data_IF_234344126120
#
_entry.id   IF_234344126120
#
_cell.length_a   1.000
_cell.length_b   1.000
_cell.length_c   1.000
_cell.angle_alpha   90.00
_cell.angle_beta   90.00
_cell.angle_gamma   90.00
#
_symmetry.space_group_name_H-M   'P 1'
#
loop_
_entity.id
_entity.type
_entity.pdbx_description
1 polymer ?
#
# COMPACT_ATOMS: atom_id res chain seq x y z
N UNK A 1 56.87 -15.15 -32.47
CA UNK A 1 55.82 -15.22 -31.58
C UNK A 1 55.46 -14.08 -30.68
N UNK A 2 55.85 -12.78 -31.11
CA UNK A 2 55.66 -11.96 -29.72
C UNK A 2 54.48 -10.95 -30.13
N UNK A 3 53.60 -10.91 -31.08
CA UNK A 3 53.01 -9.87 -31.83
C UNK A 3 51.67 -9.71 -31.41
N UNK A 4 51.16 -11.14 -30.75
CA UNK A 4 49.80 -10.97 -30.81
C UNK A 4 49.72 -10.70 -29.11
N UNK A 5 50.19 -10.69 -28.28
CA UNK A 5 50.15 -10.59 -26.41
C UNK A 5 49.65 -9.09 -26.65
N UNK A 6 50.16 -8.11 -27.24
CA UNK A 6 49.75 -6.20 -27.10
C UNK A 6 48.32 -6.28 -27.44
N UNK A 7 47.82 -6.88 -28.30
CA UNK A 7 46.14 -6.71 -28.66
C UNK A 7 45.26 -7.13 -27.28
N UNK A 8 45.56 -8.17 -26.71
CA UNK A 8 44.35 -9.12 -25.76
C UNK A 8 44.74 -8.08 -24.59
N UNK A 9 45.52 -7.10 -24.30
CA UNK A 9 45.31 -5.90 -23.11
C UNK A 9 44.86 -4.65 -23.22
N UNK A 10 44.95 -4.13 -24.42
CA UNK A 10 43.97 -3.09 -24.96
C UNK A 10 42.26 -3.40 -24.73
N UNK A 11 42.26 -4.73 -25.38
CA UNK A 11 40.43 -5.17 -25.36
C UNK A 11 40.03 -5.24 -23.68
N UNK A 12 40.72 -5.57 -23.19
CA UNK A 12 40.64 -6.03 -21.60
C UNK A 12 40.49 -4.50 -20.35
N UNK A 13 41.72 -3.43 -21.14
CA UNK A 13 41.31 -2.26 -20.05
C UNK A 13 40.16 -1.32 -21.25
N UNK A 14 39.54 -1.66 -22.37
CA UNK A 14 38.37 -0.92 -22.61
C UNK A 14 37.26 -1.23 -22.28
N UNK A 15 37.13 -2.46 -21.28
CA UNK A 15 36.12 -3.06 -20.63
C UNK A 15 35.85 -2.45 -19.24
N UNK A 16 36.68 -1.94 -18.79
CA UNK A 16 36.98 -1.39 -17.40
C UNK A 16 36.53 0.23 -17.75
N UNK A 17 35.72 0.80 -18.94
CA UNK A 17 35.36 1.79 -18.77
C UNK A 17 33.89 1.62 -18.03
N UNK A 18 33.48 2.27 -16.76
CA UNK A 18 32.91 2.97 -16.05
C UNK A 18 31.05 2.28 -15.85
N UNK A 19 31.55 1.82 -14.89
CA UNK A 19 29.87 1.72 -13.89
C UNK A 19 30.19 3.08 -13.41
N UNK A 20 29.79 4.03 -13.93
CA UNK A 20 29.90 5.42 -13.14
C UNK A 20 28.78 5.50 -12.56
N UNK A 21 28.88 5.06 -10.75
CA UNK A 21 27.82 5.38 -9.86
C UNK A 21 26.95 5.98 -10.10
N UNK A 22 25.54 6.19 -10.88
CA UNK A 22 25.15 7.62 -10.74
C UNK A 22 24.51 7.93 -9.58
N UNK A 23 24.98 9.49 -10.48
CA UNK A 23 25.48 10.58 -9.37
C UNK A 23 23.36 10.63 -8.63
N UNK A 24 23.39 10.67 -6.93
CA UNK A 24 22.49 10.84 -6.71
C UNK A 24 21.88 12.37 -6.94
N UNK A 25 20.61 12.98 -7.26
CA UNK A 25 20.77 14.17 -7.41
C UNK A 25 19.50 14.51 -6.38
N UNK A 26 19.70 15.31 -5.16
CA UNK A 26 18.32 16.17 -4.81
C UNK A 26 17.26 16.43 -5.79
N UNK A 27 16.22 16.53 -5.76
CA UNK A 27 15.04 17.12 -6.94
C UNK A 27 14.89 18.50 -6.34
N UNK A 28 14.75 19.23 -7.35
CA UNK A 28 14.50 20.85 -7.17
C UNK A 28 12.91 21.00 -6.76
N UNK A 29 13.24 22.32 -5.94
CA UNK A 29 11.68 22.40 -5.42
C UNK A 29 10.41 22.15 -6.39
N UNK A 30 10.64 22.66 -7.79
CA UNK A 30 9.87 22.50 -8.51
C UNK A 30 9.20 21.12 -9.29
N UNK A 31 10.03 20.09 -8.72
CA UNK A 31 9.53 18.24 -9.41
C UNK A 31 9.84 17.48 -7.66
N UNK A 32 9.89 18.02 -6.24
CA UNK A 32 10.03 17.97 -4.84
C UNK A 32 8.78 16.78 -4.84
N UNK A 33 7.59 16.81 -5.68
CA UNK A 33 6.25 16.56 -5.78
C UNK A 33 5.80 15.58 -6.89
N UNK A 34 5.10 14.55 -6.60
CA UNK A 34 4.61 13.54 -7.56
C UNK A 34 3.24 12.59 -7.33
N UNK A 35 2.84 12.59 -8.35
CA UNK A 35 1.37 11.48 -7.91
C UNK A 35 1.61 9.72 -9.16
N UNK A 36 1.54 8.94 -8.28
CA UNK A 36 1.14 7.91 -8.87
C UNK A 36 0.57 7.68 -10.14
N UNK A 37 1.03 7.52 -10.94
CA UNK A 37 0.11 7.53 -12.71
C UNK A 37 -0.59 6.10 -12.89
N UNK A 38 0.09 4.60 -12.59
CA UNK A 38 -0.64 3.45 -12.54
C UNK A 38 -1.59 2.56 -11.63
N UNK A 39 -2.22 1.66 -11.94
CA UNK A 39 -2.99 1.40 -10.86
C UNK A 39 -2.37 0.61 -9.44
N UNK A 40 -1.33 0.22 -9.44
CA UNK A 40 -0.28 -0.17 -8.30
C UNK A 40 1.10 -0.05 -9.14
N UNK A 41 1.83 0.70 -8.27
CA UNK A 41 3.19 0.94 -8.51
C UNK A 41 4.08 0.33 -7.13
N UNK A 42 4.53 -0.16 -7.78
CA UNK A 42 5.80 -1.31 -6.98
C UNK A 42 7.35 -0.22 -6.33
N UNK A 43 7.21 -0.20 -4.89
CA UNK A 43 8.39 0.36 -4.35
C UNK A 43 8.84 -0.88 -4.12
N UNK A 44 10.55 -0.34 -4.15
CA UNK A 44 11.64 -1.21 -3.81
C UNK A 44 12.65 -0.63 -2.92
N UNK A 45 13.65 -1.37 -2.43
CA UNK A 45 14.50 -1.21 -1.51
C UNK A 45 15.43 -0.11 -2.04
N UNK A 46 16.04 -0.40 -3.60
CA UNK A 46 16.86 0.55 -4.05
C UNK A 46 16.38 0.47 -5.82
N UNK A 47 17.06 1.78 -6.02
CA UNK A 47 16.40 1.51 -7.25
C UNK A 47 16.85 1.00 -8.42
N UNK A 48 16.37 0.02 -8.37
CA UNK A 48 16.94 -1.15 -9.61
C UNK A 48 16.03 -2.82 -9.82
N UNK A 49 15.92 -2.85 -10.94
CA UNK A 49 14.64 -3.98 -11.30
C UNK A 49 14.76 -5.14 -10.16
N UNK A 50 16.10 -5.18 -9.68
CA UNK A 50 16.31 -6.89 -9.19
C UNK A 50 16.34 -6.83 -7.43
N UNK A 51 15.90 -5.52 -7.12
CA UNK A 51 16.40 -5.19 -5.82
C UNK A 51 14.69 -5.81 -5.11
N UNK A 52 14.80 -5.81 -3.54
CA UNK A 52 13.35 -6.42 -2.94
C UNK A 52 12.13 -5.59 -3.31
N UNK A 53 11.03 -5.66 -3.38
CA UNK A 53 10.24 -4.82 -3.35
C UNK A 53 9.74 -4.53 -1.42
N UNK A 54 9.27 -3.08 -1.47
CA UNK A 54 9.21 -3.38 -0.20
C UNK A 54 8.08 -2.69 0.65
N UNK A 55 7.29 -2.25 -0.33
CA UNK A 55 5.79 -1.60 -0.18
C UNK A 55 4.87 -1.08 -1.82
N UNK A 56 3.32 -1.11 -1.67
CA UNK A 56 3.20 -0.32 -3.03
C UNK A 56 2.55 1.14 -2.99
N UNK A 57 2.14 1.85 -3.96
CA UNK A 57 1.84 2.55 -4.15
C UNK A 57 0.38 2.62 -4.77
N UNK A 58 -0.48 3.31 -5.18
CA UNK A 58 -1.94 2.87 -5.18
C UNK A 58 -1.89 5.07 -6.78
N UNK A 59 -2.57 4.61 -7.38
CA UNK A 59 -2.99 5.34 -9.00
C UNK A 59 -3.60 6.39 -7.68
N UNK A 60 -3.19 7.65 -7.90
CA UNK A 60 -3.87 9.03 -7.31
C UNK A 60 -3.28 9.47 -6.30
N UNK A 61 -2.28 8.43 -5.58
CA UNK A 61 -1.73 8.48 -4.63
C UNK A 61 -0.50 9.98 -4.59
N UNK A 62 -0.91 10.91 -4.11
CA UNK A 62 0.20 11.68 -3.50
C UNK A 62 1.15 11.69 -2.90
N UNK A 63 2.81 11.84 -3.25
CA UNK A 63 4.00 11.33 -2.75
C UNK A 63 4.79 12.76 -2.84
N UNK A 64 5.63 12.61 -1.82
CA UNK A 64 6.98 13.17 -1.87
C UNK A 64 7.81 12.90 -2.92
N UNK A 65 8.79 13.36 -3.54
CA UNK A 65 10.08 13.25 -4.47
C UNK A 65 11.35 13.43 -3.77
N UNK A 66 12.21 12.60 -3.34
CA UNK A 66 13.22 13.08 -2.14
C UNK A 66 14.85 13.12 -3.25
N UNK A 67 15.00 12.32 -3.97
CA UNK A 67 15.84 11.98 -4.65
C UNK A 67 15.76 11.77 -6.24
N UNK A 68 16.84 11.73 -7.41
CA UNK A 68 16.45 11.09 -8.34
C UNK A 68 18.09 10.35 -8.80
N UNK A 69 18.00 8.98 -9.40
CA UNK A 69 19.25 8.48 -10.51
C UNK A 69 18.97 7.85 -11.29
N UNK A 70 18.08 7.91 -12.17
CA UNK A 70 17.48 7.31 -13.17
C UNK A 70 16.08 6.52 -12.45
N UNK A 71 15.85 6.55 -11.05
CA UNK A 71 14.54 5.85 -10.33
C UNK A 71 14.59 7.04 -9.21
N UNK A 72 12.95 7.25 -8.94
CA UNK A 72 12.67 8.15 -8.05
C UNK A 72 12.88 7.43 -6.91
N UNK A 73 12.97 7.90 -5.62
CA UNK A 73 13.41 7.97 -4.42
C UNK A 73 11.93 8.62 -3.76
N UNK A 74 11.06 8.01 -3.17
CA UNK A 74 9.64 8.98 -2.70
C UNK A 74 9.15 8.29 -1.38
N UNK A 75 8.60 9.51 -0.80
CA UNK A 75 7.95 9.48 0.36
C UNK A 75 6.85 9.22 0.12
N UNK A 76 5.52 7.90 0.39
CA UNK A 76 4.09 8.01 0.84
C UNK A 76 3.70 8.66 2.13
N UNK A 77 2.18 8.77 2.05
CA UNK A 77 1.58 9.04 3.00
C UNK A 77 1.40 8.68 4.45
N UNK A 78 2.10 7.24 4.38
CA UNK A 78 2.34 6.68 6.25
C UNK A 78 4.01 6.61 6.15
N UNK A 79 4.73 7.60 5.70
CA UNK A 79 5.89 8.32 5.53
C UNK A 79 7.03 6.94 5.45
N UNK A 80 6.43 5.69 4.47
CA UNK A 80 7.60 5.02 3.76
C UNK A 80 8.16 5.95 2.72
N UNK A 81 9.51 5.43 2.93
CA UNK A 81 10.47 5.43 2.05
C UNK A 81 11.17 4.26 0.79
N UNK A 82 10.91 4.56 -0.37
CA UNK A 82 11.46 3.32 -1.29
C UNK A 82 11.15 4.33 -2.69
N UNK A 83 11.83 3.25 -3.81
CA UNK A 83 12.07 3.58 -4.99
C UNK A 83 11.17 3.14 -5.80
N UNK A 84 10.92 3.73 -7.29
CA UNK A 84 10.19 3.72 -7.96
C UNK A 84 10.80 3.76 -9.47
N UNK A 85 10.29 3.16 -10.13
CA UNK A 85 11.09 3.73 -10.93
C UNK A 85 10.18 4.57 -12.01
N UNK A 86 11.01 5.58 -12.54
CA UNK A 86 10.55 7.16 -13.42
C UNK A 86 9.30 6.89 -14.21
N UNK A 87 8.60 5.84 -14.76
CA UNK A 87 7.24 5.43 -15.85
C UNK A 87 6.13 5.25 -14.89
N UNK A 88 6.38 5.58 -13.54
CA UNK A 88 5.44 5.24 -12.42
C UNK A 88 4.58 6.13 -11.89
N UNK A 89 5.15 7.30 -11.92
CA UNK A 89 5.22 8.82 -11.35
C UNK A 89 5.28 9.61 -11.93
N UNK A 90 4.26 11.09 -11.95
CA UNK A 90 4.28 12.44 -12.68
C UNK A 90 5.22 13.15 -11.62
N UNK A 91 6.28 13.93 -12.24
CA UNK A 91 6.73 14.48 -11.01
C UNK A 91 6.00 16.24 -10.99
N UNK A 92 5.93 16.46 -10.21
CA UNK A 92 4.75 17.94 -10.09
C UNK A 92 5.76 19.61 -9.48
N UNK A 93 5.60 20.63 -9.43
CA UNK A 93 5.67 21.45 -8.79
C UNK A 93 4.71 21.30 -7.96
N UNK A 94 4.95 22.54 -6.80
CA UNK A 94 4.05 22.84 -5.65
C UNK A 94 2.62 22.85 -5.82
N UNK A 95 2.68 23.88 -6.94
CA UNK A 95 1.28 24.25 -6.90
C UNK A 95 0.81 23.54 -8.16
N UNK A 96 1.07 22.20 -8.72
CA UNK A 96 0.38 21.37 -9.71
C UNK A 96 -0.20 20.30 -8.85
N UNK A 97 0.91 20.16 -7.87
CA UNK A 97 0.59 19.44 -6.92
C UNK A 97 -0.62 19.30 -6.08
N UNK A 98 -1.32 20.61 -5.28
CA UNK A 98 -2.00 21.55 -4.33
C UNK A 98 -3.14 21.45 -5.68
N UNK A 99 -3.13 21.35 -6.94
CA UNK A 99 -4.01 21.42 -7.94
C UNK A 99 -4.96 20.27 -7.67
N UNK A 100 -4.11 19.48 -8.03
CA UNK A 100 -4.44 17.83 -7.86
C UNK A 100 -4.99 17.47 -6.57
N UNK A 101 -4.37 17.69 -5.23
CA UNK A 101 -5.16 17.62 -4.30
C UNK A 101 -6.49 18.03 -3.80
N UNK A 102 -6.79 19.25 -4.17
CA UNK A 102 -8.05 20.12 -4.37
C UNK A 102 -9.10 19.35 -5.29
N UNK A 103 -8.53 18.92 -6.32
CA UNK A 103 -9.71 18.99 -7.34
C UNK A 103 -10.22 17.39 -7.01
N UNK A 104 -12.11 17.90 -7.22
CA UNK A 104 -12.31 16.38 -7.23
C UNK A 104 -12.18 15.47 -7.72
N UNK A 105 -12.34 14.12 -7.27
CA UNK A 105 -11.96 12.89 -7.20
C UNK A 105 -12.97 11.52 -7.85
N UNK A 106 -12.85 10.91 -8.50
CA UNK A 106 -13.30 9.86 -8.23
C UNK A 106 -12.70 8.43 -7.81
N UNK A 107 -13.18 7.89 -6.84
CA UNK A 107 -12.37 6.72 -6.09
C UNK A 107 -13.07 5.25 -6.62
N UNK A 108 -12.04 4.44 -6.73
CA UNK A 108 -12.44 2.91 -7.22
C UNK A 108 -12.49 2.15 -5.96
N UNK A 109 -14.20 1.84 -5.81
CA UNK A 109 -14.51 1.24 -4.87
C UNK A 109 -14.17 -0.65 -4.96
N UNK A 110 -14.35 -1.16 -6.01
CA UNK A 110 -14.61 -3.05 -6.61
C UNK A 110 -12.52 -2.99 -6.31
N UNK A 111 -12.52 -4.21 -6.35
CA UNK A 111 -11.57 -4.96 -5.57
C UNK A 111 -10.12 -4.99 -7.31
N UNK A 112 -11.20 -5.07 -8.47
CA UNK A 112 -10.31 -4.94 -9.52
C UNK A 112 -11.38 -4.12 -10.90
N UNK A 113 -11.13 -3.48 -11.98
CA UNK A 113 -11.56 -3.07 -13.23
C UNK A 113 -10.89 -2.65 -13.79
N UNK A 114 -11.48 -1.72 -14.72
CA UNK A 114 -10.87 -1.28 -15.77
C UNK A 114 -11.10 0.32 -16.00
N UNK A 115 -10.39 1.17 -17.09
CA UNK A 115 -11.03 2.79 -16.93
C UNK A 115 -10.97 2.50 -18.81
N UNK A 116 -11.70 2.98 -19.10
CA UNK A 116 -11.89 3.01 -20.57
C UNK A 116 -11.87 4.48 -21.47
N UNK A 117 -11.39 4.17 -22.96
CA UNK A 117 -11.16 5.03 -23.48
C UNK A 117 -12.24 6.04 -24.31
N UNK A 118 -13.78 5.05 -24.28
CA UNK A 118 -14.94 5.56 -24.79
C UNK A 118 -15.70 5.25 -23.13
N UNK A 119 -17.17 5.92 -23.09
CA UNK A 119 -18.09 5.27 -21.91
C UNK A 119 -18.53 4.12 -22.42
N UNK A 120 -17.70 3.28 -22.80
CA UNK A 120 -18.57 1.68 -23.15
C UNK A 120 -17.09 0.61 -22.93
N UNK A 121 -18.22 0.05 -21.83
CA UNK A 121 -16.58 -1.02 -21.47
C UNK A 121 -16.53 -2.21 -22.26
N UNK A 122 -16.83 -2.18 -24.04
CA UNK A 122 -16.27 -2.79 -25.11
C UNK A 122 -14.93 -2.00 -25.61
N UNK A 123 -14.90 -1.00 -25.80
CA UNK A 123 -14.01 -0.02 -25.81
C UNK A 123 -12.86 -0.30 -24.93
N UNK A 124 -11.10 0.03 -25.91
CA UNK A 124 -9.84 -0.19 -25.27
C UNK A 124 -9.76 0.09 -24.16
N UNK A 125 -9.38 -0.58 -23.14
CA UNK A 125 -8.74 -0.50 -21.77
C UNK A 125 -7.65 0.87 -22.03
N UNK A 126 -7.73 2.02 -21.04
CA UNK A 126 -6.77 3.21 -20.47
C UNK A 126 -5.80 2.05 -20.08
N UNK A 127 -6.32 1.74 -19.08
CA UNK A 127 -5.54 1.09 -17.88
C UNK A 127 -6.36 -0.01 -16.87
N UNK A 128 -5.94 -0.87 -16.05
CA UNK A 128 -6.87 -1.72 -15.33
C UNK A 128 -6.49 -0.54 -13.68
N UNK A 129 -7.68 -0.65 -13.09
CA UNK A 129 -7.83 -0.50 -11.55
C UNK A 129 -8.23 -1.02 -10.60
N UNK A 130 -7.42 -0.40 -9.33
CA UNK A 130 -7.72 -1.52 -8.27
C UNK A 130 -8.63 -0.70 -6.86
N UNK A 131 -9.43 -1.25 -6.13
CA UNK A 131 -9.62 -0.10 -4.99
C UNK A 131 -9.05 0.38 -4.44
N UNK A 132 -9.53 1.75 -3.63
CA UNK A 132 -8.43 2.83 -3.29
C UNK A 132 -7.73 3.85 -4.42
N UNK A 133 -7.63 3.21 -5.94
CA UNK A 133 -7.04 4.44 -6.46
C UNK A 133 -8.16 5.37 -6.80
N UNK A 134 -7.24 6.66 -7.26
CA UNK A 134 -8.21 8.15 -7.29
C UNK A 134 -8.15 8.91 -8.21
N UNK A 135 -8.89 8.56 -9.22
CA UNK A 135 -8.44 9.77 -10.73
C UNK A 135 -9.24 11.22 -10.24
N UNK A 136 -8.86 11.92 -10.84
CA UNK A 136 -9.79 13.59 -11.27
C UNK A 136 -10.88 13.68 -11.74
N UNK A 137 -11.88 13.68 -11.55
CA UNK A 137 -13.58 14.26 -12.20
C UNK A 137 -13.53 14.97 -12.98
N UNK A 138 -13.40 15.03 -14.13
CA UNK A 138 -13.84 15.80 -15.36
C UNK A 138 -15.58 15.98 -15.70
N UNK A 139 -16.40 15.09 -15.24
CA UNK A 139 -17.76 15.07 -15.41
C UNK A 139 -18.53 13.51 -15.91
N UNK A 140 -19.76 13.65 -15.96
CA UNK A 140 -20.20 12.42 -16.18
C UNK A 140 -21.06 12.22 -17.73
N UNK A 141 -20.95 10.66 -18.25
CA UNK A 141 -21.55 10.94 -19.43
C UNK A 141 -22.05 9.49 -19.39
N UNK A 142 -23.79 9.30 -19.22
CA UNK A 142 -24.38 7.94 -19.14
C UNK A 142 -24.09 7.41 -17.47
N UNK A 143 -23.86 5.86 -17.54
CA UNK A 143 -23.19 5.05 -16.41
C UNK A 143 -21.58 5.26 -16.28
N UNK A 144 -20.74 6.37 -16.76
CA UNK A 144 -19.61 6.25 -16.68
C UNK A 144 -19.72 7.86 -16.14
N UNK A 145 -18.25 7.74 -15.12
CA UNK A 145 -17.54 9.45 -14.72
C UNK A 145 -16.26 9.22 -15.72
N UNK A 146 -16.24 10.35 -16.37
CA UNK A 146 -15.55 11.15 -17.46
C UNK A 146 -14.06 11.27 -16.00
N UNK A 147 -12.97 10.88 -16.63
CA UNK A 147 -11.33 11.25 -15.55
C UNK A 147 -10.26 11.88 -16.17
N UNK A 148 -9.87 11.69 -15.70
CA UNK A 148 -7.86 12.20 -15.92
C UNK A 148 -7.22 11.82 -14.82
N UNK A 149 -6.41 11.26 -15.23
CA UNK A 149 -4.61 10.61 -14.81
C UNK A 149 -3.76 11.81 -14.63
N UNK A 150 -2.66 11.91 -13.42
CA UNK A 150 -1.78 12.70 -13.08
C UNK A 150 -1.22 12.99 -14.53
N UNK A 151 -1.02 12.14 -14.91
CA UNK A 151 0.18 12.44 -16.69
C UNK A 151 -0.59 12.85 -17.93
N UNK A 152 -2.03 13.22 -17.29
CA UNK A 152 -2.73 14.14 -18.53
C UNK A 152 -3.34 13.16 -19.71
N UNK A 153 -3.43 11.86 -19.37
CA UNK A 153 -4.49 10.69 -20.34
C UNK A 153 -5.83 10.95 -19.52
N UNK A 154 -6.81 10.77 -20.41
CA UNK A 154 -7.93 10.78 -20.08
C UNK A 154 -8.98 9.59 -20.32
N UNK A 155 -9.75 9.34 -19.59
CA UNK A 155 -10.77 7.64 -19.41
C UNK A 155 -12.18 7.86 -19.04
N UNK A 156 -12.42 7.20 -19.30
CA UNK A 156 -14.28 6.50 -18.53
C UNK A 156 -14.48 5.54 -17.68
N UNK A 157 -14.74 5.95 -16.09
CA UNK A 157 -14.39 4.61 -15.20
C UNK A 157 -16.13 4.48 -15.25
N UNK A 158 -16.27 3.44 -15.06
CA UNK A 158 -18.03 2.97 -14.64
C UNK A 158 -18.06 3.35 -13.29
N UNK A 159 -19.28 3.65 -13.31
CA UNK A 159 -20.67 3.98 -11.97
C UNK A 159 -20.27 2.73 -11.08
N UNK A 160 -20.89 1.46 -11.76
CA UNK A 160 -21.06 0.41 -11.42
C UNK A 160 -19.20 -0.30 -9.98
N UNK A 161 -18.19 0.16 -10.36
CA UNK A 161 -16.94 0.08 -9.39
C UNK A 161 -16.52 1.29 -9.21
N UNK A 162 -17.03 2.52 -8.64
CA UNK A 162 -16.30 3.99 -8.31
C UNK A 162 -17.56 4.90 -8.08
N UNK A 163 -17.09 5.92 -7.47
CA UNK A 163 -17.75 6.85 -6.75
C UNK A 163 -17.63 7.82 -6.62
N UNK A 164 -17.90 9.26 -6.43
CA UNK A 164 -17.25 10.57 -6.18
C UNK A 164 -16.88 10.23 -4.72
N UNK A 165 -15.33 10.57 -4.48
CA UNK A 165 -14.69 10.58 -3.37
C UNK A 165 -15.29 11.13 -1.88
N UNK A 166 -16.25 12.41 -1.83
CA UNK A 166 -16.95 12.86 -1.20
C UNK A 166 -17.89 11.89 -0.44
N UNK A 167 -19.01 11.76 -1.41
CA UNK A 167 -20.11 10.97 -1.54
C UNK A 167 -19.08 9.06 -0.74
N UNK A 168 -18.44 8.98 -1.53
CA UNK A 168 -17.87 7.71 -0.99
C UNK A 168 -17.54 8.12 0.51
N UNK A 169 -16.50 9.12 1.15
CA UNK A 169 -16.22 9.07 2.35
C UNK A 169 -16.92 9.53 3.53
N UNK A 170 -18.43 10.04 2.86
CA UNK A 170 -19.96 10.58 3.71
C UNK A 170 -20.02 8.69 3.69
N UNK A 171 -20.76 7.93 3.13
CA UNK A 171 -20.59 6.59 2.80
C UNK A 171 -20.22 5.42 4.20
N UNK A 172 -18.88 5.84 4.46
CA UNK A 172 -17.96 5.29 5.46
C UNK A 172 -18.23 4.99 6.47
N UNK A 173 -18.51 3.72 7.20
CA UNK A 173 -18.39 3.46 8.94
C UNK A 173 -16.95 2.73 9.18
N UNK A 174 -16.85 3.60 9.84
CA UNK A 174 -15.54 3.47 10.33
C UNK A 174 -15.85 2.71 11.74
N UNK A 175 -16.85 1.72 11.76
CA UNK A 175 -17.31 0.74 12.67
C UNK A 175 -16.09 -0.34 12.50
N UNK A 176 -16.25 -1.48 13.86
CA UNK A 176 -15.70 -2.63 13.67
C UNK A 176 -16.08 -3.49 12.87
N UNK A 177 -17.63 -3.60 12.39
CA UNK A 177 -18.26 -5.09 11.76
C UNK A 177 -17.77 -4.43 10.27
N UNK A 178 -17.90 -3.06 9.74
CA UNK A 178 -17.75 -2.95 8.37
C UNK A 178 -16.44 -3.01 7.83
N UNK A 179 -15.16 -3.08 9.13
CA UNK A 179 -13.97 -2.89 8.91
C UNK A 179 -13.63 -4.42 8.38
N UNK A 180 -14.31 -5.28 9.23
CA UNK A 180 -14.51 -7.19 9.23
C UNK A 180 -14.82 -7.27 8.05
N UNK A 181 -16.04 -7.11 7.63
CA UNK A 181 -16.81 -7.20 6.11
C UNK A 181 -16.03 -6.71 5.07
N UNK A 182 -15.25 -5.59 4.67
CA UNK A 182 -13.95 -5.26 4.29
C UNK A 182 -13.03 -6.61 3.83
N UNK A 183 -12.26 -6.62 5.08
CA UNK A 183 -11.55 -7.97 5.48
C UNK A 183 -12.16 -9.42 4.84
N UNK A 184 -12.98 -9.61 5.14
CA UNK A 184 -13.75 -10.83 4.51
C UNK A 184 -13.58 -11.12 2.91
N UNK A 185 -14.48 -9.82 2.29
CA UNK A 185 -14.27 -9.45 0.70
C UNK A 185 -12.83 -9.82 0.20
N UNK A 186 -12.06 -9.55 1.17
CA UNK A 186 -10.54 -10.34 0.44
C UNK A 186 -9.74 -11.55 0.83
N UNK A 187 -10.89 -12.41 1.09
CA UNK A 187 -10.64 -13.94 0.91
C UNK A 187 -10.22 -14.36 -0.01
N UNK A 188 -8.90 -15.70 -0.14
CA UNK A 188 -8.84 -15.79 -1.25
C UNK A 188 -7.76 -15.14 -2.26
N UNK A 189 -7.83 -13.87 -1.70
CA UNK A 189 -6.32 -12.74 -2.37
C UNK A 189 -4.90 -13.30 -1.90
N UNK A 190 -4.18 -13.83 -3.26
CA UNK A 190 -3.18 -15.01 -2.75
C UNK A 190 -2.25 -13.76 -1.70
N UNK A 191 -1.15 -14.37 -1.38
CA UNK A 191 -0.45 -13.31 -0.30
C UNK A 191 0.99 -12.81 -1.11
N UNK A 192 1.43 -11.69 -1.44
CA UNK A 192 2.31 -11.05 -2.23
C UNK A 192 3.21 -10.23 -1.15
N UNK A 193 4.54 -10.74 -1.02
CA UNK A 193 5.53 -10.04 -0.19
C UNK A 193 5.36 -8.86 -0.63
N UNK A 194 5.33 -7.78 0.69
CA UNK A 194 5.43 -6.41 0.29
C UNK A 194 4.29 -5.70 -0.31
N UNK A 195 2.87 -6.65 -0.74
CA UNK A 195 1.64 -6.34 -1.44
C UNK A 195 1.24 -5.37 -0.63
N UNK A 196 0.19 -4.32 -0.96
CA UNK A 196 -0.84 -3.32 -0.07
C UNK A 196 -2.06 -3.51 -0.88
N UNK A 197 -2.40 -3.97 -2.05
CA UNK A 197 -3.63 -4.03 -3.03
C UNK A 197 -4.17 -5.39 -3.47
N UNK A 198 -5.85 -5.26 -3.94
CA UNK A 198 -6.48 -5.90 -3.96
C UNK A 198 -6.08 -7.08 -5.44
N UNK A 199 -4.70 -6.74 -5.54
CA UNK A 199 -3.42 -7.68 -6.52
C UNK A 199 -2.66 -8.75 -5.86
N UNK A 200 -2.79 -8.61 -4.22
CA UNK A 200 -2.07 -9.53 -3.50
C UNK A 200 -1.39 -8.87 -2.65
N UNK A 201 -1.63 -9.21 -1.19
CA UNK A 201 -0.92 -8.67 0.01
C UNK A 201 -0.23 -9.49 0.91
N UNK A 202 0.78 -8.80 1.60
CA UNK A 202 1.33 -9.75 2.85
C UNK A 202 0.28 -9.35 4.27
N UNK A 203 0.68 -9.65 5.19
CA UNK A 203 -0.16 -9.66 6.27
C UNK A 203 -0.40 -7.99 6.82
N UNK A 204 0.33 -7.72 7.04
CA UNK A 204 0.37 -6.15 7.30
C UNK A 204 -0.17 -5.30 6.37
N UNK A 205 0.05 -5.62 4.82
CA UNK A 205 -0.43 -4.88 3.68
C UNK A 205 -2.10 -5.69 3.55
N UNK A 206 -2.90 -6.61 4.36
CA UNK A 206 -4.02 -6.90 4.22
C UNK A 206 -4.45 -5.70 5.31
N UNK A 207 -4.27 -5.73 6.17
CA UNK A 207 -4.29 -4.74 7.23
C UNK A 207 -4.50 -3.20 6.92
N UNK A 208 -3.57 -2.73 6.52
CA UNK A 208 -3.68 -1.34 5.32
C UNK A 208 -4.02 -1.19 4.25
N UNK A 209 -4.89 -2.04 3.36
CA UNK A 209 -5.66 -2.16 2.27
C UNK A 209 -7.04 -2.38 3.13
N UNK A 210 -7.29 -2.88 3.92
CA UNK A 210 -8.63 -3.06 4.67
C UNK A 210 -8.93 -1.39 5.25
N UNK A 211 -8.31 -1.05 5.83
CA UNK A 211 -8.23 0.22 6.53
C UNK A 211 -8.67 1.60 5.53
N UNK A 212 -7.37 1.53 4.32
CA UNK A 212 -7.42 2.29 3.79
C UNK A 212 -8.62 2.42 2.89
N UNK A 213 -9.70 1.11 2.61
CA UNK A 213 -10.71 1.44 2.01
C UNK A 213 -12.10 1.86 3.14
N UNK A 214 -11.46 2.09 4.19
CA UNK A 214 -12.09 3.09 5.01
C UNK A 214 -11.82 4.42 5.46
N UNK A 215 -10.70 4.87 4.77
CA UNK A 215 -10.41 6.14 4.45
C UNK A 215 -8.57 6.46 5.55
N UNK A 216 -8.38 5.24 6.27
CA UNK A 216 -7.61 5.02 7.40
C UNK A 216 -6.26 4.88 6.69
N UNK A 217 -5.39 5.93 7.05
CA UNK A 217 -3.88 5.57 6.90
C UNK A 217 -3.06 5.06 8.22
N UNK A 218 -2.42 4.08 7.98
CA UNK A 218 -1.83 3.15 9.06
C UNK A 218 -0.50 2.46 8.94
N UNK A 219 0.98 2.59 9.38
CA UNK A 219 1.87 2.35 9.35
C UNK A 219 2.27 1.24 8.43
N UNK A 220 2.92 0.91 7.40
CA UNK A 220 3.24 0.09 6.52
C UNK A 220 3.66 -1.35 7.14
N UNK A 221 4.17 -1.34 8.00
CA UNK A 221 5.16 -2.84 8.45
C UNK A 221 4.13 -3.27 9.61
N UNK A 222 4.10 -4.63 9.97
CA UNK A 222 3.77 -5.24 11.14
C UNK A 222 4.18 -5.02 12.39
N UNK A 223 5.34 -4.73 12.36
CA UNK A 223 6.20 -3.88 13.18
C UNK A 223 6.12 -2.27 13.94
N UNK A 224 5.53 -1.76 12.76
CA UNK A 224 5.09 -0.32 13.13
C UNK A 224 3.87 -0.51 13.64
N UNK A 225 2.88 -1.47 13.03
CA UNK A 225 1.53 -1.68 13.58
C UNK A 225 1.57 -1.60 14.94
N UNK A 226 2.14 -2.24 15.16
CA UNK A 226 2.13 -2.63 16.54
C UNK A 226 2.14 -1.63 17.32
N UNK A 227 2.64 -0.24 17.20
CA UNK A 227 2.66 0.50 18.16
C UNK A 227 2.01 2.15 17.64
N UNK A 228 0.49 1.66 17.35
CA UNK A 228 -0.54 2.58 17.02
C UNK A 228 -1.63 2.07 17.68
N UNK A 229 -1.94 2.72 18.66
CA UNK A 229 -3.45 2.82 19.41
C UNK A 229 -2.62 1.85 21.12
N UNK A 230 -4.07 1.28 21.49
CA UNK A 230 -3.61 0.49 22.94
C UNK A 230 -3.14 -0.52 22.81
N UNK A 231 -2.20 -1.01 23.37
CA UNK A 231 -1.36 -2.22 23.45
C UNK A 231 -2.09 -2.88 24.63
N UNK A 232 -2.68 -4.32 24.40
CA UNK A 232 -3.48 -5.07 25.01
C UNK A 232 -2.42 -6.13 25.22
N UNK A 233 -1.84 -6.52 26.83
CA UNK A 233 -1.28 -8.06 27.17
C UNK A 233 -2.95 -9.33 26.95
N UNK A 234 -2.66 -9.79 25.88
CA UNK A 234 -4.07 -11.14 26.02
C UNK A 234 -4.07 -11.43 27.03
N UNK A 235 -5.19 -11.77 28.01
CA UNK A 235 -5.52 -12.71 29.03
C UNK A 235 -5.93 -14.51 28.44
N UNK A 236 -5.16 -15.31 29.07
CA UNK A 236 -4.92 -16.37 28.31
C UNK A 236 -6.88 -16.82 28.49
N UNK A 237 -7.85 -16.50 28.58
CA UNK A 237 -9.19 -16.48 28.25
C UNK A 237 -9.43 -15.75 27.05
N UNK A 238 -8.56 -14.66 26.66
CA UNK A 238 -8.75 -13.91 25.24
C UNK A 238 -10.15 -12.54 26.04
N UNK A 239 -10.62 -12.98 27.22
CA UNK A 239 -11.55 -11.94 27.37
C UNK A 239 -11.73 -10.59 27.19
N UNK A 240 -10.26 -10.12 27.26
CA UNK A 240 -9.98 -9.17 27.19
C UNK A 240 -9.61 -7.96 25.84
N UNK A 241 -9.77 -9.47 24.71
CA UNK A 241 -9.64 -9.07 23.29
C UNK A 241 -10.83 -8.87 22.80
N UNK A 242 -10.66 -7.54 21.62
CA UNK A 242 -12.43 -7.44 21.23
C UNK A 242 -12.56 -7.54 19.36
N UNK A 243 -13.10 -7.81 19.28
CA UNK A 243 -13.82 -8.16 17.82
C UNK A 243 -13.11 -6.77 17.38
N UNK A 244 -12.28 -6.81 16.02
CA UNK A 244 -11.04 -5.59 15.38
C UNK A 244 -10.40 -5.43 15.76
N UNK A 245 -9.77 -6.01 17.16
CA UNK A 245 -8.33 -5.32 17.52
C UNK A 245 -7.40 -6.62 16.24
N UNK A 246 -6.29 -5.65 16.03
CA UNK A 246 -4.97 -6.39 15.38
C UNK A 246 -4.10 -7.24 16.52
N UNK A 247 -3.95 -8.46 15.78
CA UNK A 247 -3.40 -9.62 16.62
C UNK A 247 -1.85 -9.85 16.08
N UNK A 248 -0.85 -9.82 17.25
CA UNK A 248 0.35 -9.72 16.58
C UNK A 248 1.06 -10.79 17.03
N UNK A 249 2.24 -11.74 16.06
CA UNK A 249 2.67 -12.77 16.08
C UNK A 249 4.03 -12.54 15.84
N UNK A 250 5.28 -13.29 16.33
CA UNK A 250 6.40 -12.75 16.35
C UNK A 250 7.13 -13.71 17.31
N UNK A 251 8.14 -13.78 17.54
CA UNK A 251 9.84 -14.07 18.78
C UNK A 251 9.10 -13.61 20.02
N UNK A 252 8.76 -14.24 20.93
CA UNK A 252 8.98 -13.54 22.29
C UNK A 252 10.36 -13.46 23.00
N UNK A 253 9.81 -11.97 23.50
CA UNK A 253 11.51 -11.46 24.41
C UNK A 253 12.10 -12.38 25.40
N UNK A 254 13.36 -12.68 25.17
CA UNK A 254 14.60 -13.57 25.85
C UNK A 254 15.26 -12.19 26.87
N UNK A 255 15.99 -13.06 27.86
CA UNK A 255 16.94 -12.32 28.30
C UNK A 255 18.41 -11.53 27.20
N UNK A 256 18.46 -12.27 26.71
CA UNK A 256 19.63 -12.30 25.33
C UNK A 256 18.38 -11.36 24.35
N UNK A 257 17.48 -11.73 23.70
CA UNK A 257 16.44 -10.87 22.62
C UNK A 257 15.73 -10.18 22.99
N UNK A 258 15.47 -9.38 22.43
CA UNK A 258 14.49 -8.39 22.09
C UNK A 258 13.39 -9.05 21.43
N UNK A 259 11.66 -8.66 21.98
CA UNK A 259 10.52 -9.08 21.11
C UNK A 259 10.45 -8.88 19.93
N UNK A 260 10.12 -9.62 19.09
CA UNK A 260 10.63 -9.79 17.50
C UNK A 260 8.87 -9.57 16.76
N UNK A 261 8.56 -8.75 16.07
CA UNK A 261 7.30 -8.43 15.44
C UNK A 261 7.28 -9.23 14.42
N UNK A 262 6.84 -10.33 13.58
CA UNK A 262 6.92 -10.67 12.62
C UNK A 262 5.46 -10.78 11.34
N UNK A 263 4.40 -11.24 12.27
CA UNK A 263 2.95 -11.70 11.85
C UNK A 263 2.13 -10.62 12.17
N UNK A 264 0.92 -9.86 11.47
CA UNK A 264 -0.32 -9.63 11.90
C UNK A 264 -1.75 -9.75 11.42
N UNK A 265 -2.86 -9.91 11.99
CA UNK A 265 -4.03 -10.67 11.83
C UNK A 265 -5.16 -9.77 12.26
N UNK A 266 -6.48 -9.54 11.98
CA UNK A 266 -7.74 -8.60 12.62
C UNK A 266 -8.01 -9.32 13.28
N UNK A 267 -8.13 -9.72 14.58
CA UNK A 267 -9.44 -10.85 15.12
C UNK A 267 -10.65 -10.58 14.92
N UNK A 268 -11.31 -11.70 15.02
CA UNK A 268 -12.57 -12.39 14.61
C UNK A 268 -13.48 -12.51 15.88
N UNK A 269 -12.80 -12.32 16.82
CA UNK A 269 -13.92 -13.04 18.12
C UNK A 269 -13.56 -14.40 18.43
N UNK A 270 -13.76 -14.94 19.61
CA UNK A 270 -13.77 -16.43 19.49
C UNK A 270 -12.06 -17.11 19.16
N UNK A 271 -11.54 -16.55 19.47
CA UNK A 271 -9.92 -16.66 18.79
C UNK A 271 -9.66 -16.95 17.65
N UNK A 272 -10.35 -16.29 16.53
CA UNK A 272 -10.43 -16.63 14.98
C UNK A 272 -9.90 -15.10 14.90
N UNK A 273 -8.95 -15.14 13.70
CA UNK A 273 -8.46 -14.06 13.13
C UNK A 273 -8.24 -14.01 11.45
N UNK A 274 -8.39 -13.21 10.56
CA UNK A 274 -8.04 -13.14 9.26
C UNK A 274 -6.67 -12.23 9.43
N UNK A 275 -6.20 -13.14 8.11
CA UNK A 275 -4.61 -12.79 7.61
C UNK A 275 -4.72 -13.14 6.55
N UNK A 276 -3.04 -12.95 5.72
CA UNK A 276 -2.64 -13.37 5.13
C UNK A 276 -1.49 -14.27 5.26
N UNK A 277 -1.56 -15.21 4.71
CA UNK A 277 -0.07 -16.12 4.61
C UNK A 277 -0.87 -17.58 3.82
N UNK A 278 0.01 -17.50 2.46
CA UNK A 278 0.03 -18.21 1.56
C UNK A 278 -1.40 -17.16 0.45
N UNK A 279 -2.82 -17.19 1.21
CA UNK A 279 -3.38 -16.33 0.77
C UNK A 279 -4.18 -15.78 1.99
N UNK A 280 -5.54 -14.84 1.50
CA UNK A 280 -5.89 -14.23 3.01
C UNK A 280 -7.06 -15.42 3.23
N UNK A 281 -6.96 -15.46 4.71
CA UNK A 281 -8.08 -16.76 4.91
C UNK A 281 -8.45 -16.39 6.77
N UNK A 282 -9.45 -17.06 6.98
CA UNK A 282 -9.96 -17.26 8.73
C UNK A 282 -9.12 -18.72 9.29
N UNK A 283 -7.66 -18.22 10.18
CA UNK A 283 -7.44 -19.12 11.33
C UNK A 283 -8.08 -18.98 12.94
N UNK A 284 -7.80 -19.96 13.66
CA UNK A 284 -8.51 -20.21 14.78
C UNK A 284 -6.82 -20.37 15.53
N UNK A 285 -7.09 -19.95 16.75
CA UNK A 285 -6.29 -20.01 17.79
C UNK A 285 -6.81 -20.62 18.99
N UNK A 286 -7.91 -21.66 18.77
CA UNK A 286 -8.30 -22.85 19.89
C UNK A 286 -8.45 -23.90 19.22
N UNK A 287 -7.13 -24.69 19.84
CA UNK A 287 -6.98 -26.37 19.36
C UNK A 287 -8.52 -27.26 18.95
N UNK A 288 -9.16 -26.80 19.09
CA UNK A 288 -10.75 -27.82 18.94
C UNK A 288 -11.33 -27.18 17.81
N UNK A 289 -10.86 -26.06 16.96
CA UNK A 289 -11.58 -25.59 15.59
C UNK A 289 -10.89 -26.46 14.75
N UNK A 290 -11.13 -26.66 13.47
CA UNK A 290 -10.69 -27.89 12.64
C UNK A 290 -9.68 -26.06 11.75
N UNK A 291 -9.86 -25.07 11.59
CA UNK A 291 -8.75 -23.92 11.42
C UNK A 291 -7.65 -23.62 12.15
N UNK A 292 -7.53 -24.38 13.04
CA UNK A 292 -6.38 -24.26 14.16
C UNK A 292 -4.89 -23.80 13.43
N UNK A 293 -4.38 -22.88 13.90
CA UNK A 293 -3.41 -22.31 13.35
C UNK A 293 -2.31 -22.76 14.62
N UNK A 294 -1.47 -23.77 14.41
CA UNK A 294 -0.75 -23.51 15.69
C UNK A 294 0.86 -23.06 15.42
N UNK A 295 0.91 -22.65 14.61
CA UNK A 295 2.79 -22.14 14.13
C UNK A 295 2.15 -20.66 15.02
N UNK A 296 1.09 -20.12 14.61
CA UNK A 296 1.00 -18.50 15.22
C UNK A 296 0.22 -18.47 16.37
N UNK A 297 -0.90 -19.38 16.98
CA UNK A 297 -0.78 -19.63 18.14
C UNK A 297 0.30 -19.87 18.72
N UNK A 298 1.37 -20.21 18.76
CA UNK A 298 2.73 -20.35 19.56
C UNK A 298 3.47 -19.13 19.80
N UNK A 299 3.36 -17.99 19.04
CA UNK A 299 3.46 -17.25 18.51
C UNK A 299 3.24 -15.80 18.88
N UNK A 300 1.91 -16.09 19.40
CA UNK A 300 1.17 -14.99 20.06
C UNK A 300 1.63 -13.96 20.95
N UNK A 301 2.16 -12.51 20.20
CA UNK A 301 2.44 -11.66 21.29
C UNK A 301 1.25 -11.08 22.53
N UNK A 302 1.04 -10.20 21.32
CA UNK A 302 0.08 -8.98 21.79
C UNK A 302 -1.14 -8.61 20.90
N UNK A 303 -2.12 -7.83 21.58
CA UNK A 303 -3.33 -7.19 20.58
C UNK A 303 -2.87 -5.46 20.87
N UNK A 304 -3.64 -5.22 19.54
CA UNK A 304 -3.33 -3.26 19.69
C UNK A 304 -5.25 -3.21 19.10
N UNK A 305 -5.38 -2.14 20.27
CA UNK A 305 -6.54 -1.41 19.58
C UNK A 305 -6.42 -0.19 19.28
N UNK A 306 -7.48 -0.43 17.88
CA UNK A 306 -6.25 1.03 17.53
C UNK A 306 -7.55 2.52 16.66
N UNK A 307 -8.52 1.39 16.45
CA UNK A 307 -10.13 2.67 16.11
C UNK A 307 -10.38 3.64 17.30
N UNK A 308 -10.45 3.48 18.23
CA UNK A 308 -10.49 4.78 19.17
C UNK A 308 -8.95 5.91 18.86
N UNK A 309 -8.01 5.73 18.25
CA UNK A 309 -7.03 6.37 18.19
C UNK A 309 -6.57 7.15 16.93
N UNK A 310 -7.70 6.78 15.97
CA UNK A 310 -7.86 7.63 14.62
C UNK A 310 -7.86 8.54 14.19
N UNK A 311 -6.72 9.57 13.77
CA UNK A 311 -6.83 11.24 14.22
C UNK A 311 -5.85 11.72 15.35
N UNK A 312 -5.87 10.66 16.15
CA UNK A 312 -5.57 11.24 17.77
C UNK A 312 -3.77 10.74 17.84
N UNK A 313 -3.31 10.15 17.62
CA UNK A 313 -1.78 9.72 16.91
C UNK A 313 -1.06 9.09 15.66
N UNK A 314 0.46 9.71 15.82
CA UNK A 314 1.16 10.18 14.98
C UNK A 314 0.90 8.50 14.21
N UNK A 315 1.05 8.66 13.03
CA UNK A 315 1.20 7.48 11.94
C UNK A 315 -0.25 6.74 11.55
N UNK A 316 -1.37 7.53 12.55
CA UNK A 316 -2.86 7.08 11.94
C UNK A 316 -3.66 7.90 11.88
N UNK A 317 -4.34 8.15 10.30
CA UNK A 317 -5.11 9.40 10.11
C UNK A 317 -6.01 8.65 9.10
N UNK A 318 -7.16 9.62 9.23
CA UNK A 318 -7.63 9.66 7.72
C UNK A 318 -6.65 10.46 6.38
N UNK A 319 -7.11 10.43 5.04
CA UNK A 319 -6.85 11.34 3.90
C UNK A 319 -6.94 12.32 3.92
N UNK A 320 -8.13 13.00 4.76
CA UNK A 320 -7.96 14.44 4.73
C UNK A 320 -7.34 15.16 6.30
N UNK A 321 -6.97 14.40 6.70
CA UNK A 321 -5.57 14.82 7.90
C UNK A 321 -4.82 14.64 7.54
N UNK A 322 -4.28 14.38 6.22
CA UNK A 322 -2.80 13.31 6.04
C UNK A 322 -2.23 14.59 5.27
N UNK A 323 -0.95 15.08 5.34
CA UNK A 323 -0.74 16.15 4.95
C UNK A 323 -0.18 16.22 3.29
N UNK A 324 -0.19 14.86 3.12
CA UNK A 324 -0.11 15.04 1.53
C UNK A 324 -1.23 15.03 0.51
N UNK A 325 -2.64 15.06 1.26
CA UNK A 325 -3.65 15.11 0.65
C UNK A 325 -3.94 16.41 1.01
N UNK A 326 -3.36 17.28 1.54
CA UNK A 326 -3.87 18.70 1.52
C UNK A 326 -3.15 19.96 0.64
#
# INVERSE_FOLDING_TARGET
>A
MKKNIFLFYCFLAMMAASLKAQEIRPMPADSAYGVVHISVCNLREEGKFTSGMSTQALLGMPVKVLQYNGWYEIQTPDDYIGWVHRMVITPMSKERYDEWNRAEKIVVTSHYGFAYEKPDESSQPVSDVVAGNRLKWEGSKGHFYQVSYPDGRKAYLSKSISQPEAEWRASLKQDVESIIETAYSMMGIPYLWAGTSSKGVDCSGLVRTVLFMHDIIIPRDASQQAYVGEHIDIAPDFSNVKRGDLVFFGRKATAERKEGISHVGIYLGNKQFIHALGDVHVSSMNPADQNYDEFNTKRLLFAVRFLPYINKEKGMNTTNKNPFYQ
#
